data_IF_557816705125
#
_entry.id   IF_557816705125
#
_cell.length_a   1.000
_cell.length_b   1.000
_cell.length_c   1.000
_cell.angle_alpha   90.00
_cell.angle_beta   90.00
_cell.angle_gamma   90.00
#
_symmetry.space_group_name_H-M   'P 1'
#
loop_
_entity.id
_entity.type
_entity.pdbx_description
1 polymer ?
#
# COMPACT_ATOMS: atom_id res chain seq x y z
N UNK A 1 15.19 19.56 -7.70
CA UNK A 1 13.97 18.70 -8.80
C UNK A 1 13.31 18.24 -7.47
N UNK A 2 11.99 18.51 -7.16
CA UNK A 2 10.83 17.93 -6.35
C UNK A 2 11.08 16.17 -6.68
N UNK A 3 11.19 15.44 -5.56
CA UNK A 3 11.46 13.74 -5.62
C UNK A 3 9.96 13.19 -5.45
N UNK A 4 9.52 13.20 -6.86
CA UNK A 4 7.74 12.25 -6.54
C UNK A 4 8.07 11.09 -6.14
N UNK A 5 7.89 10.01 -4.91
CA UNK A 5 7.92 9.04 -5.28
C UNK A 5 6.47 8.13 -5.36
N UNK A 6 6.16 7.08 -5.58
CA UNK A 6 5.21 6.20 -6.10
C UNK A 6 5.10 5.13 -4.53
N UNK A 7 4.23 4.55 -4.06
CA UNK A 7 4.39 3.59 -3.35
C UNK A 7 2.97 2.51 -3.39
N UNK A 8 3.39 1.75 -4.46
CA UNK A 8 1.76 1.14 -5.09
C UNK A 8 2.14 0.13 -4.24
N UNK A 9 0.22 -0.23 -4.23
CA UNK A 9 -0.28 -1.76 -4.03
C UNK A 9 -1.31 -1.79 -3.76
N UNK A 10 -2.29 -2.98 -3.43
CA UNK A 10 -3.49 -3.02 -3.33
C UNK A 10 -4.25 -2.29 -2.18
N UNK A 11 -3.36 -2.72 -1.00
CA UNK A 11 -3.75 -2.03 0.34
C UNK A 11 -5.23 -3.09 0.42
N UNK A 12 -5.22 -3.97 0.93
CA UNK A 12 -6.92 -4.80 0.77
C UNK A 12 -6.94 -5.69 2.15
N UNK A 13 -6.35 -4.83 2.97
CA UNK A 13 -6.59 -3.67 3.88
C UNK A 13 -4.80 -2.67 3.91
N UNK A 14 -5.06 -1.62 3.97
CA UNK A 14 -4.03 -1.32 4.33
C UNK A 14 -3.86 -1.14 5.70
N UNK A 15 -2.60 -1.88 6.26
CA UNK A 15 -1.78 -2.28 7.20
C UNK A 15 -0.88 -1.14 8.41
N UNK A 16 -0.51 -1.52 9.41
CA UNK A 16 0.36 -0.94 10.17
C UNK A 16 1.84 -1.11 9.55
N UNK A 17 2.37 -2.33 9.30
CA UNK A 17 3.32 -2.45 7.74
C UNK A 17 3.46 -1.62 6.92
N UNK A 18 2.12 -1.38 6.39
CA UNK A 18 2.23 -0.44 5.14
C UNK A 18 2.68 1.34 5.21
N UNK A 19 1.74 1.19 6.57
CA UNK A 19 2.08 2.51 7.33
C UNK A 19 4.20 3.14 7.47
N UNK A 20 4.27 1.79 8.27
CA UNK A 20 5.58 1.94 8.12
C UNK A 20 6.51 2.28 6.94
N UNK A 21 6.40 1.69 5.75
CA UNK A 21 6.96 1.42 4.80
C UNK A 21 6.85 3.24 4.48
N UNK A 22 5.32 3.35 4.20
CA UNK A 22 4.71 4.80 3.78
C UNK A 22 5.37 6.21 4.41
N UNK A 23 5.84 5.95 6.25
CA UNK A 23 6.32 6.92 7.20
C UNK A 23 7.42 6.82 6.73
N UNK A 24 8.33 6.00 6.34
CA UNK A 24 9.72 6.22 6.44
C UNK A 24 10.13 6.73 4.89
N UNK A 25 9.25 6.69 3.79
CA UNK A 25 9.49 6.90 2.27
C UNK A 25 9.07 8.86 2.55
N UNK A 26 7.87 9.07 2.79
CA UNK A 26 7.66 10.23 3.19
C UNK A 26 9.00 10.87 4.01
N UNK A 27 9.74 10.24 4.81
CA UNK A 27 10.87 11.61 5.21
C UNK A 27 11.99 11.76 4.23
N UNK A 28 12.29 10.58 3.11
CA UNK A 28 13.31 10.45 1.97
C UNK A 28 13.07 11.45 0.60
N UNK A 29 11.62 11.64 0.42
CA UNK A 29 10.96 12.48 -1.00
C UNK A 29 9.97 13.41 -0.28
N UNK A 30 10.37 14.41 -0.90
CA UNK A 30 9.50 15.53 -1.57
C UNK A 30 7.86 15.74 -1.46
N UNK A 31 7.44 14.48 -1.81
CA UNK A 31 6.63 14.37 -2.01
C UNK A 31 5.93 12.22 -2.37
N UNK A 32 4.87 11.83 -1.34
CA UNK A 32 4.71 10.12 -1.68
C UNK A 32 3.80 9.78 -2.34
N UNK A 33 3.24 9.62 -3.44
CA UNK A 33 1.55 9.03 -3.75
C UNK A 33 2.00 7.40 -3.21
N UNK A 34 0.78 7.18 -2.61
CA UNK A 34 0.24 6.27 -2.27
C UNK A 34 -0.41 5.70 -3.42
N UNK A 35 -0.07 4.58 -4.60
CA UNK A 35 -0.44 4.50 -5.55
C UNK A 35 -1.42 3.04 -5.12
N UNK A 36 -2.59 3.15 -5.51
CA UNK A 36 -3.71 2.37 -4.93
C UNK A 36 -4.14 1.85 -6.40
N UNK A 37 -3.89 0.43 -6.56
CA UNK A 37 -4.52 -0.26 -7.59
C UNK A 37 -5.87 -0.70 -7.80
N UNK A 38 -6.35 -0.76 -8.94
CA UNK A 38 -7.82 -0.99 -8.72
C UNK A 38 -7.84 -2.70 -8.63
N UNK A 39 -7.02 -3.16 -9.00
CA UNK A 39 -6.83 -4.54 -9.32
C UNK A 39 -8.08 -5.44 -9.42
N UNK A 40 -8.21 -5.48 -11.02
CA UNK A 40 -9.99 -6.30 -11.47
C UNK A 40 -9.90 -7.44 -11.50
N UNK A 41 -8.66 -7.88 -11.52
CA UNK A 41 -8.44 -9.45 -11.38
C UNK A 41 -8.54 -10.31 -10.00
N UNK A 42 -8.17 -9.69 -8.76
CA UNK A 42 -8.65 -10.05 -7.65
C UNK A 42 -9.36 -9.73 -7.02
N UNK A 43 -10.68 -10.32 -6.04
CA UNK A 43 -11.46 -10.06 -5.34
C UNK A 43 -10.81 -9.54 -4.29
N UNK A 44 -10.99 -7.95 -4.14
CA UNK A 44 -10.70 -7.30 -3.20
C UNK A 44 -11.78 -6.96 -2.08
N UNK A 45 -11.85 -7.48 -1.09
CA UNK A 45 -12.89 -6.89 0.44
C UNK A 45 -13.61 -5.73 0.23
N UNK A 46 -12.23 -4.37 -0.16
CA UNK A 46 -12.88 -3.49 -0.36
C UNK A 46 -12.83 -2.75 -1.44
N UNK A 47 -14.05 -1.61 -2.12
CA UNK A 47 -13.94 -1.09 -3.27
C UNK A 47 -12.50 -0.17 -3.00
N UNK A 48 -12.51 0.26 -4.32
CA UNK A 48 -11.02 0.96 -4.81
C UNK A 48 -11.34 2.35 -3.60
N UNK A 49 -12.38 3.18 -3.93
CA UNK A 49 -12.63 4.04 -3.04
C UNK A 49 -12.55 4.51 -1.73
N UNK A 50 -13.11 3.22 -1.48
CA UNK A 50 -13.02 2.69 0.20
C UNK A 50 -11.59 2.79 0.84
N UNK A 51 -10.61 2.05 0.39
CA UNK A 51 -9.27 1.98 0.23
C UNK A 51 -8.33 3.09 0.10
N UNK A 52 -8.52 3.78 -0.86
CA UNK A 52 -8.12 5.48 -1.03
C UNK A 52 -8.81 6.00 -0.17
N UNK A 53 -9.71 6.06 0.80
CA UNK A 53 -10.35 7.29 1.65
C UNK A 53 -10.26 6.72 2.97
N UNK A 54 -10.11 5.27 3.37
CA UNK A 54 -9.47 5.15 4.53
C UNK A 54 -7.73 5.71 4.64
N UNK A 55 -7.11 5.35 3.59
CA UNK A 55 -5.77 5.27 3.71
C UNK A 55 -5.63 7.29 4.00
N UNK A 56 -6.31 7.95 3.27
CA UNK A 56 -6.54 9.40 3.24
C UNK A 56 -6.28 9.70 4.64
N UNK A 57 -7.34 9.33 5.30
CA UNK A 57 -7.72 9.36 7.09
C UNK A 57 -6.48 9.30 7.54
N UNK A 58 -5.84 8.28 7.25
CA UNK A 58 -4.81 7.55 8.58
C UNK A 58 -3.69 8.83 8.19
N UNK A 59 -3.78 9.54 7.23
CA UNK A 59 -2.33 10.70 6.65
C UNK A 59 -2.76 11.96 7.61
N UNK A 60 -3.83 12.07 7.33
CA UNK A 60 -4.55 13.13 7.70
C UNK A 60 -4.88 13.49 9.50
N UNK A 61 -5.58 11.82 9.90
CA UNK A 61 -4.87 12.11 11.53
C UNK A 61 -3.61 12.36 12.28
N UNK A 62 -2.55 11.74 11.27
CA UNK A 62 -1.12 11.96 11.61
C UNK A 62 -0.84 13.15 11.44
N UNK A 63 -1.79 14.19 10.57
CA UNK A 63 -0.72 15.72 10.50
C UNK A 63 0.37 15.31 9.33
N UNK A 64 -0.08 14.30 8.26
CA UNK A 64 1.01 13.99 7.65
C UNK A 64 0.78 14.77 6.33
N UNK A 65 1.96 16.07 5.71
CA UNK A 65 1.00 16.95 4.82
C UNK A 65 1.44 16.39 3.18
N UNK A 66 2.74 15.84 3.43
CA UNK A 66 3.76 15.78 1.84
C UNK A 66 3.51 14.21 1.23
N UNK A 67 1.86 13.70 1.54
CA UNK A 67 1.46 12.30 1.08
C UNK A 67 -0.12 12.59 0.67
N UNK A 68 -0.04 11.78 -0.49
CA UNK A 68 -1.60 11.82 -1.21
C UNK A 68 -1.60 10.47 -1.55
N UNK A 69 -3.10 10.17 -2.13
CA UNK A 69 -3.60 8.85 -2.33
C UNK A 69 -3.90 8.79 -3.46
N UNK A 70 -3.59 7.87 -4.17
CA UNK A 70 -4.33 7.85 -6.05
C UNK A 70 -4.72 6.69 -5.99
N UNK A 71 -5.81 6.08 -6.98
CA UNK A 71 -6.32 5.34 -7.37
C UNK A 71 -5.96 5.19 -8.67
N UNK A 72 -5.09 4.05 -9.43
CA UNK A 72 -5.10 3.67 -10.83
C UNK A 72 -5.69 2.40 -11.26
N UNK A 73 -5.79 2.07 -12.86
CA UNK A 73 -6.55 1.62 -13.33
C UNK A 73 -5.31 0.69 -14.30
N UNK A 74 -4.47 1.76 -14.97
CA UNK A 74 -3.38 1.61 -15.80
C UNK A 74 -2.10 0.38 -15.39
N UNK A 75 -1.00 0.72 -16.11
CA UNK A 75 0.69 0.08 -15.88
C UNK A 75 1.10 1.02 -15.09
N UNK A 76 1.65 0.49 -13.83
CA UNK A 76 2.54 1.09 -12.71
C UNK A 76 3.95 2.28 -13.67
N UNK A 77 4.23 1.33 -14.57
CA UNK A 77 5.30 2.37 -15.57
C UNK A 77 4.62 3.67 -16.18
N UNK A 78 3.32 3.55 -16.56
CA UNK A 78 2.71 4.45 -16.84
C UNK A 78 1.95 5.55 -16.28
N UNK A 79 1.52 5.05 -14.94
CA UNK A 79 0.93 5.96 -14.21
C UNK A 79 2.19 6.45 -13.40
N UNK A 80 3.48 6.37 -13.51
CA UNK A 80 4.80 7.03 -12.78
C UNK A 80 5.26 8.11 -14.18
N UNK A 81 4.73 7.63 -15.36
CA UNK A 81 4.75 8.86 -16.37
C UNK A 81 4.41 10.25 -16.16
N UNK A 82 2.45 9.48 -15.82
CA UNK A 82 1.61 10.58 -15.82
C UNK A 82 1.78 11.61 -14.32
N UNK A 83 2.39 11.14 -13.51
CA UNK A 83 2.48 11.64 -12.02
C UNK A 83 4.37 12.41 -12.01
N UNK A 84 4.76 12.10 -13.05
CA UNK A 84 6.38 12.68 -13.29
C UNK A 84 7.16 11.86 -11.94
N UNK A 85 6.59 10.96 -11.87
CA UNK A 85 7.48 10.41 -10.53
C UNK A 85 9.13 8.97 -11.47
N UNK A 86 9.87 9.18 -10.81
CA UNK A 86 10.54 8.28 -11.04
C UNK A 86 10.96 7.33 -10.29
N UNK A 87 10.67 7.18 -9.08
CA UNK A 87 10.53 6.00 -8.04
C UNK A 87 9.86 5.63 -7.80
N UNK A 88 9.59 4.40 -7.63
CA UNK A 88 8.70 3.51 -6.78
C UNK A 88 9.55 3.40 -5.46
N UNK A 89 8.61 3.19 -4.94
CA UNK A 89 8.53 2.50 -2.96
C UNK A 89 8.35 1.00 -3.23
N UNK A 90 8.91 -0.21 -2.79
CA UNK A 90 8.31 -1.32 -2.30
C UNK A 90 9.35 -1.65 -0.93
N UNK A 91 8.14 -2.50 -0.37
CA UNK A 91 8.43 -3.37 1.01
C UNK A 91 8.72 -4.43 0.97
N UNK A 92 9.92 -4.91 1.39
CA UNK A 92 10.27 -6.22 1.57
C UNK A 92 10.53 -6.96 3.00
N UNK A 93 9.96 -8.45 2.89
CA UNK A 93 9.42 -8.74 4.42
C UNK A 93 10.08 -10.15 4.30
N UNK A 94 10.04 -10.80 3.31
CA UNK A 94 10.92 -11.86 3.32
C UNK A 94 11.22 -12.23 1.80
N UNK A 95 11.94 -13.23 1.63
CA UNK A 95 12.52 -13.75 0.79
C UNK A 95 11.65 -13.92 -0.04
N UNK A 96 10.72 -14.71 -0.06
CA UNK A 96 9.76 -14.78 -1.24
C UNK A 96 9.59 -13.40 -1.95
N UNK A 97 9.29 -13.11 -1.23
CA UNK A 97 8.70 -11.37 -1.55
C UNK A 97 9.93 -10.74 -2.62
N UNK A 98 10.78 -10.92 -2.32
CA UNK A 98 12.00 -10.70 -3.13
C UNK A 98 12.25 -10.99 -5.15
N UNK A 99 11.87 -12.49 -4.72
CA UNK A 99 11.79 -12.68 -6.30
C UNK A 99 10.43 -12.73 -7.23
N UNK A 100 9.65 -12.31 -6.62
CA UNK A 100 8.26 -11.59 -7.38
C UNK A 100 8.69 -9.80 -7.54
N UNK A 101 9.15 -9.34 -6.44
CA UNK A 101 9.77 -7.65 -6.52
C UNK A 101 10.87 -7.89 -8.11
N UNK A 102 11.57 -8.55 -7.74
CA UNK A 102 12.54 -8.29 -8.36
C UNK A 102 11.97 -8.12 -10.24
N UNK A 103 11.29 -9.26 -10.34
CA UNK A 103 10.83 -9.27 -11.15
C UNK A 103 10.14 -8.51 -12.23
N UNK A 104 9.20 -7.86 -11.26
CA UNK A 104 8.73 -6.39 -11.44
C UNK A 104 9.12 -5.34 -11.35
N UNK A 105 10.61 -5.02 -10.92
CA UNK A 105 11.68 -3.99 -11.28
C UNK A 105 12.12 -4.06 -12.78
N UNK A 106 12.19 -5.02 -12.98
CA UNK A 106 12.62 -5.83 -14.41
C UNK A 106 11.89 -5.22 -15.68
N UNK A 107 10.01 -5.64 -15.72
CA UNK A 107 9.08 -5.08 -16.44
C UNK A 107 9.06 -3.53 -16.24
N UNK A 108 8.95 -3.10 -15.04
CA UNK A 108 8.57 -1.73 -15.23
C UNK A 108 9.69 -0.53 -15.62
N UNK A 109 10.95 -1.22 -15.53
CA UNK A 109 12.06 -0.55 -15.86
C UNK A 109 12.45 -0.53 -17.66
N UNK A 110 11.58 -1.75 -18.15
CA UNK A 110 12.01 -2.07 -19.58
C UNK A 110 10.78 -1.17 -20.04
N UNK A 111 9.60 -0.47 -19.78
CA UNK A 111 8.52 0.12 -19.81
C UNK A 111 8.09 1.76 -19.54
N UNK A 112 9.01 1.84 -18.67
CA UNK A 112 9.83 3.47 -18.32
C UNK A 112 11.44 3.03 -17.58
N UNK A 113 12.51 3.64 -18.60
CA UNK A 113 13.75 3.27 -18.22
C UNK A 113 14.26 4.18 -17.23
N UNK A 114 13.30 5.54 -17.08
CA UNK A 114 13.90 6.45 -16.02
C UNK A 114 12.94 6.03 -14.65
N UNK A 115 12.25 4.86 -14.48
CA UNK A 115 11.82 4.19 -12.96
C UNK A 115 12.44 3.54 -11.82
N UNK A 116 12.99 4.29 -11.27
CA UNK A 116 13.89 3.72 -10.87
C UNK A 116 12.97 2.37 -9.34
N UNK A 117 13.27 1.07 -8.85
CA UNK A 117 12.96 0.57 -7.99
C UNK A 117 13.36 0.41 -6.41
N UNK A 118 12.95 1.55 -5.58
CA UNK A 118 13.85 1.16 -4.18
C UNK A 118 12.90 0.36 -3.15
N UNK A 119 13.88 -0.78 -2.73
CA UNK A 119 13.28 -0.86 -1.55
C UNK A 119 13.53 -1.23 -0.12
N UNK A 120 12.35 -0.91 0.42
CA UNK A 120 13.08 -0.60 1.73
C UNK A 120 12.45 -1.88 2.77
N UNK A 121 13.28 -2.45 3.51
CA UNK A 121 13.09 -3.92 4.19
C UNK A 121 12.30 -3.54 5.25
N UNK A 122 10.95 -4.20 5.65
CA UNK A 122 9.87 -4.14 6.54
C UNK A 122 10.79 -4.22 8.36
N UNK A 123 10.13 -3.28 9.01
CA UNK A 123 10.70 -3.54 10.51
C UNK A 123 9.94 -4.65 11.14
N UNK A 124 10.93 -4.84 11.73
CA UNK A 124 11.16 -6.39 12.16
C UNK A 124 9.51 -6.46 13.11
N UNK A 125 9.26 -5.78 13.82
CA UNK A 125 7.58 -5.38 14.32
C UNK A 125 6.55 -5.82 13.14
N UNK A 126 6.53 -5.44 12.00
CA UNK A 126 5.53 -5.78 10.99
C UNK A 126 5.91 -6.97 9.97
N UNK A 127 6.74 -7.75 9.75
CA UNK A 127 7.21 -8.76 9.45
C UNK A 127 6.17 -9.76 9.05
N UNK A 128 5.29 -9.91 10.06
CA UNK A 128 4.57 -11.21 10.00
C UNK A 128 3.28 -10.82 9.87
N UNK A 129 3.13 -9.15 9.35
CA UNK A 129 1.84 -8.59 9.16
C UNK A 129 1.49 -8.61 7.75
N UNK A 130 0.22 -9.10 7.15
CA UNK A 130 0.10 -9.29 5.90
C UNK A 130 -1.68 -9.03 5.81
N UNK A 131 -1.86 -8.18 4.30
CA UNK A 131 -3.45 -7.86 4.50
C UNK A 131 -3.95 -9.30 4.44
N UNK A 132 -3.48 -10.37 3.71
CA UNK A 132 -4.29 -11.39 3.63
C UNK A 132 -4.52 -12.17 5.04
N UNK A 133 -3.25 -12.58 5.65
CA UNK A 133 -3.65 -12.91 7.03
C UNK A 133 -4.46 -12.03 8.12
N UNK A 134 -4.62 -10.74 8.03
CA UNK A 134 -5.53 -9.05 8.78
C UNK A 134 -7.01 -9.83 8.49
N UNK A 135 -6.96 -10.28 6.99
CA UNK A 135 -8.44 -10.45 6.61
C UNK A 135 -8.95 -11.76 7.12
N UNK A 136 -8.11 -12.46 7.06
CA UNK A 136 -8.10 -13.82 7.84
C UNK A 136 -8.46 -14.20 9.29
N UNK A 137 -7.91 -13.51 9.86
CA UNK A 137 -8.25 -12.95 11.49
C UNK A 137 -9.24 -12.50 11.63
N UNK A 138 -9.54 -11.38 10.69
CA UNK A 138 -10.57 -10.80 11.25
C UNK A 138 -12.38 -11.59 10.97
N UNK A 139 -11.77 -12.20 9.76
CA UNK A 139 -13.19 -13.35 9.10
C UNK A 139 -13.44 -14.17 10.09
N UNK A 140 -12.95 -14.51 10.95
CA UNK A 140 -12.91 -15.78 12.18
C UNK A 140 -13.25 -14.89 13.19
N UNK A 141 -13.23 -13.46 13.38
CA UNK A 141 -13.78 -13.06 14.60
C UNK A 141 -12.66 -12.78 15.43
N UNK A 142 -11.38 -12.92 15.21
CA UNK A 142 -10.33 -12.35 15.95
C UNK A 142 -9.50 -10.82 15.79
N UNK A 143 -9.46 -10.64 16.73
CA UNK A 143 -8.96 -9.09 17.38
C UNK A 143 -8.03 -8.36 16.37
N UNK A 144 -7.48 -7.39 15.62
CA UNK A 144 -6.74 -7.13 14.23
C UNK A 144 -6.28 -5.95 15.04
N UNK A 145 -7.24 -5.29 15.74
CA UNK A 145 -6.44 -3.91 15.98
C UNK A 145 -4.99 -3.39 16.50
N UNK A 146 -3.98 -3.89 16.73
CA UNK A 146 -2.76 -3.66 16.86
C UNK A 146 -1.84 -3.94 14.91
N UNK A 147 -2.71 -4.42 14.25
CA UNK A 147 -2.15 -4.67 13.00
C UNK A 147 -2.39 -3.48 11.40
N UNK A 148 -3.54 -2.70 12.35
CA UNK A 148 -4.34 -2.04 11.35
C UNK A 148 -4.67 -0.36 11.81
N UNK A 149 -4.45 -0.01 11.32
CA UNK A 149 -5.25 1.69 11.79
C UNK A 149 -6.44 1.72 12.30
N UNK A 150 -6.66 2.11 13.08
CA UNK A 150 -8.04 2.41 13.98
C UNK A 150 -9.11 2.90 12.52
N UNK A 151 -8.86 3.51 11.77
CA UNK A 151 -10.70 3.77 10.47
C UNK A 151 -10.12 1.62 9.96
N UNK A 152 -9.45 1.40 9.58
CA UNK A 152 -9.51 0.36 9.21
C UNK A 152 -10.13 -0.55 9.78
N UNK A 153 -9.72 -0.72 11.32
CA UNK A 153 -10.21 -1.80 11.99
C UNK A 153 -11.57 -1.73 12.15
N UNK A 154 -12.06 -0.71 12.30
CA UNK A 154 -13.44 -0.78 12.44
C UNK A 154 -14.37 -0.42 10.78
N UNK A 155 -13.38 -0.20 9.69
CA UNK A 155 -14.06 -1.03 8.15
C UNK A 155 -14.13 -2.57 8.16
N UNK A 156 -13.31 -3.15 8.90
CA UNK A 156 -13.29 -4.65 8.94
C UNK A 156 -14.21 -5.40 9.55
N UNK A 157 -14.37 -4.33 10.71
CA UNK A 157 -15.67 -4.77 11.94
C UNK A 157 -16.87 -5.11 11.04
N UNK A 158 -17.02 -3.55 10.23
CA UNK A 158 -18.22 -3.35 9.92
C UNK A 158 -18.42 -4.85 8.93
N UNK A 159 -17.23 -4.65 8.01
CA UNK A 159 -17.18 -5.99 6.91
C UNK A 159 -17.53 -7.45 7.28
N UNK A 160 -17.13 -7.81 8.55
CA UNK A 160 -17.25 -9.53 8.48
C UNK A 160 -18.53 -9.41 9.50
N UNK A 161 -19.26 -8.44 10.11
CA UNK A 161 -20.33 -8.22 11.02
C UNK A 161 -21.23 -8.45 9.88
N UNK A 162 -21.43 -7.83 9.04
CA UNK A 162 -22.31 -8.48 8.03
C UNK A 162 -22.70 -9.98 7.38
N UNK A 163 -21.11 -10.64 7.80
CA UNK A 163 -21.03 -12.09 7.22
C UNK A 163 -21.34 -13.16 7.93
N UNK A 164 -21.87 -12.70 8.98
CA UNK A 164 -22.62 -13.75 10.44
C UNK A 164 -23.52 -13.51 11.04
N UNK A 165 -24.72 -12.53 9.84
CA UNK A 165 -26.31 -12.35 10.08
C UNK A 165 -26.53 -13.24 8.46
#
# INVERSE_FOLDING_TARGET
>A
MLKTALYPGTFDPFTNGHLDIAMRAAKQFDHLIIAVSKHEKKKTLFKLKERITEIEKVFAEKGIQNVTVEGFTNLLADFAKEKNASIVIRGLRVTSDFEYEFKMAQFNNEMNPELEVVYLMSTAAYLHISSTSVKEIASLGGDVSAYVPSGVDKLLKKAYASATA
#
